data_IF_863250699206
#
_entry.id   IF_863250699206
#
_cell.length_a   1.000
_cell.length_b   1.000
_cell.length_c   1.000
_cell.angle_alpha   90.00
_cell.angle_beta   90.00
_cell.angle_gamma   90.00
#
_symmetry.space_group_name_H-M   'P 1'
#
loop_
_entity.id
_entity.type
_entity.pdbx_description
1 polymer ?
#
# COMPACT_ATOMS: atom_id res chain seq x y z
N UNK A 1 5.59 -19.22 -20.43
CA UNK A 1 4.92 -18.20 -19.35
C UNK A 1 6.02 -17.94 -18.45
N UNK A 2 7.03 -16.88 -18.83
CA UNK A 2 8.13 -16.31 -17.86
C UNK A 2 7.75 -15.82 -16.15
N UNK A 3 7.49 -16.85 -15.62
CA UNK A 3 7.50 -16.32 -14.45
C UNK A 3 7.77 -14.94 -13.70
N UNK A 4 6.92 -13.99 -13.90
CA UNK A 4 7.23 -12.65 -13.46
C UNK A 4 8.23 -12.17 -11.59
N UNK A 5 7.33 -13.44 -11.15
CA UNK A 5 8.49 -13.48 -9.80
C UNK A 5 9.60 -14.58 -9.83
N UNK A 6 10.51 -13.59 -8.97
CA UNK A 6 11.58 -14.40 -9.04
C UNK A 6 13.26 -13.30 -8.26
N UNK A 7 14.28 -13.77 -8.20
CA UNK A 7 15.25 -13.19 -7.76
C UNK A 7 16.49 -12.73 -9.12
N UNK A 8 15.83 -12.85 -10.29
CA UNK A 8 16.74 -12.46 -11.25
C UNK A 8 16.06 -10.99 -11.64
N UNK A 9 17.04 -10.50 -12.13
CA UNK A 9 17.11 -9.17 -12.78
C UNK A 9 16.24 -8.51 -13.57
N UNK A 10 14.87 -7.51 -13.58
CA UNK A 10 13.52 -7.56 -13.89
C UNK A 10 12.25 -8.18 -13.76
N UNK A 11 12.46 -9.06 -12.73
CA UNK A 11 11.41 -10.17 -11.81
C UNK A 11 11.04 -9.09 -10.59
N UNK A 12 9.88 -9.34 -10.39
CA UNK A 12 9.40 -8.76 -8.93
C UNK A 12 9.42 -9.78 -7.90
N UNK A 13 10.34 -9.23 -7.03
CA UNK A 13 10.71 -9.89 -5.86
C UNK A 13 9.59 -9.11 -4.50
N UNK A 14 9.31 -10.50 -3.36
CA UNK A 14 8.95 -9.80 -2.34
C UNK A 14 10.16 -9.16 -1.65
N UNK A 15 9.97 -7.53 -1.43
CA UNK A 15 10.54 -7.30 -0.48
C UNK A 15 10.44 -7.17 1.18
N UNK A 16 9.21 -7.94 1.44
CA UNK A 16 8.92 -7.81 2.78
C UNK A 16 9.53 -9.05 3.21
N UNK A 17 10.06 -9.08 4.59
CA UNK A 17 10.69 -9.73 5.05
C UNK A 17 9.94 -11.53 5.32
N UNK A 18 10.16 -12.61 4.83
CA UNK A 18 9.12 -13.99 5.23
C UNK A 18 8.70 -13.75 6.31
N UNK A 19 7.06 -13.64 6.56
CA UNK A 19 6.94 -13.82 7.79
C UNK A 19 5.90 -12.64 8.16
N UNK A 20 6.61 -11.47 7.72
CA UNK A 20 6.30 -9.86 7.75
C UNK A 20 5.00 -9.66 7.38
N UNK A 21 3.86 -9.09 7.85
CA UNK A 21 2.79 -8.68 7.15
C UNK A 21 2.47 -7.30 7.69
N UNK A 22 2.27 -6.36 6.31
CA UNK A 22 1.89 -5.24 6.35
C UNK A 22 0.61 -4.66 6.71
N UNK A 23 -0.12 -4.39 8.23
CA UNK A 23 -0.96 -4.30 8.15
C UNK A 23 -2.00 -2.49 7.96
N UNK A 24 -1.07 -1.76 8.20
CA UNK A 24 -0.98 -0.40 8.40
C UNK A 24 -0.55 0.11 7.27
N UNK A 25 -1.09 1.12 6.32
CA UNK A 25 -0.27 2.41 5.77
C UNK A 25 -0.87 3.31 5.47
N UNK A 26 0.34 4.26 5.88
CA UNK A 26 -0.31 6.21 6.10
C UNK A 26 0.34 6.44 4.65
N UNK A 27 0.04 6.77 3.78
CA UNK A 27 0.80 7.91 2.59
C UNK A 27 0.35 9.49 2.39
N UNK A 28 1.66 9.96 3.05
CA UNK A 28 1.34 11.63 3.05
C UNK A 28 1.42 12.50 1.86
N UNK A 29 2.27 11.95 0.86
CA UNK A 29 2.75 12.73 -0.24
C UNK A 29 3.64 11.59 -1.36
N UNK A 30 3.33 12.02 -2.19
CA UNK A 30 4.69 11.29 -3.09
C UNK A 30 6.12 10.73 -2.63
N UNK A 31 6.40 9.63 -2.00
CA UNK A 31 7.50 9.41 -1.24
C UNK A 31 7.37 9.59 -0.12
N UNK A 32 6.66 10.41 0.67
CA UNK A 32 6.01 10.08 1.95
C UNK A 32 5.48 8.93 3.09
N UNK A 33 5.45 8.37 2.89
CA UNK A 33 4.85 6.78 3.63
C UNK A 33 5.34 6.61 4.83
N UNK A 34 4.53 5.99 5.83
CA UNK A 34 4.86 5.38 6.65
C UNK A 34 4.07 3.29 7.05
N UNK A 35 5.08 2.64 7.36
CA UNK A 35 4.32 1.07 7.03
C UNK A 35 4.58 0.80 8.57
N UNK A 36 3.24 0.25 8.92
CA UNK A 36 3.18 -0.82 10.43
C UNK A 36 3.08 -1.66 9.84
N UNK A 37 4.31 -2.92 10.70
CA UNK A 37 5.03 -4.01 9.78
C UNK A 37 4.65 -5.01 11.33
N UNK A 38 3.63 -6.56 10.97
CA UNK A 38 4.14 -7.13 12.11
C UNK A 38 4.67 -8.37 11.65
N UNK A 39 5.75 -8.88 12.37
CA UNK A 39 5.95 -9.80 12.17
C UNK A 39 5.78 -11.17 12.55
N UNK A 40 6.12 -12.54 12.38
CA UNK A 40 5.28 -14.04 12.85
C UNK A 40 5.07 -14.45 14.47
N UNK A 41 5.85 -13.15 15.00
CA UNK A 41 6.30 -13.24 16.37
C UNK A 41 5.46 -12.37 17.12
N UNK A 42 4.79 -11.06 16.07
CA UNK A 42 3.35 -10.62 16.87
C UNK A 42 4.16 -8.77 17.36
N UNK A 43 5.58 -8.99 16.84
CA UNK A 43 6.32 -7.70 17.21
C UNK A 43 6.19 -6.82 15.67
N UNK A 44 5.87 -5.45 16.45
CA UNK A 44 5.31 -4.66 15.54
C UNK A 44 6.50 -3.89 15.17
N UNK A 45 6.87 -3.65 13.90
CA UNK A 45 8.06 -3.09 13.00
C UNK A 45 7.27 -1.93 12.75
N UNK A 46 8.19 -0.50 12.45
CA UNK A 46 7.55 0.93 11.82
C UNK A 46 8.94 1.00 10.90
N UNK A 47 8.12 1.22 9.27
CA UNK A 47 9.40 1.63 8.69
C UNK A 47 8.78 3.23 8.35
N UNK A 48 9.54 3.78 8.00
CA UNK A 48 8.65 5.44 7.68
C UNK A 48 9.72 5.59 6.56
N UNK A 49 9.50 6.17 5.19
CA UNK A 49 10.31 6.92 4.64
C UNK A 49 9.51 8.22 3.88
N UNK A 50 10.45 9.05 3.94
CA UNK A 50 10.07 10.97 3.93
C UNK A 50 11.48 11.34 3.49
N UNK A 51 10.74 11.47 1.50
CA UNK A 51 11.40 12.31 0.76
C UNK A 51 12.41 14.06 1.78
N UNK A 52 13.32 13.93 1.59
CA UNK A 52 14.12 15.13 2.18
C UNK A 52 14.04 15.34 3.61
N UNK A 53 14.05 14.63 4.43
CA UNK A 53 14.24 14.82 6.04
C UNK A 53 15.05 13.98 6.36
N UNK A 54 15.89 14.12 6.85
CA UNK A 54 17.06 13.60 8.16
C UNK A 54 16.55 13.57 9.23
N UNK A 55 16.70 11.85 9.30
CA UNK A 55 16.26 11.82 11.06
C UNK A 55 17.31 11.86 12.06
N UNK A 56 16.54 13.55 12.47
CA UNK A 56 17.65 13.70 13.91
C UNK A 56 16.30 13.75 14.79
N UNK A 57 16.97 13.64 16.00
CA UNK A 57 16.19 13.11 17.71
C UNK A 57 14.98 14.33 17.32
N UNK A 58 15.16 15.49 17.04
CA UNK A 58 13.83 16.59 17.17
C UNK A 58 13.22 15.82 16.03
N UNK A 59 12.93 15.57 14.93
CA UNK A 59 12.39 14.96 13.79
C UNK A 59 11.78 13.59 13.97
N UNK A 60 12.50 13.03 14.44
CA UNK A 60 11.89 11.65 15.02
C UNK A 60 10.44 11.87 15.60
N UNK A 61 10.48 12.66 16.45
CA UNK A 61 9.17 12.80 17.28
C UNK A 61 7.87 13.27 16.17
N UNK A 62 8.13 14.05 15.21
CA UNK A 62 7.66 15.05 14.02
C UNK A 62 7.07 13.88 13.34
N UNK A 63 8.09 12.83 13.07
CA UNK A 63 7.57 12.22 11.97
C UNK A 63 7.40 10.59 12.24
N UNK A 64 6.72 10.05 13.56
CA UNK A 64 5.90 9.47 14.34
C UNK A 64 4.90 8.57 13.25
N UNK A 65 4.34 7.09 13.45
CA UNK A 65 3.17 6.83 12.98
C UNK A 65 2.11 7.28 13.17
N UNK A 66 1.74 7.83 14.39
CA UNK A 66 0.45 8.16 14.76
C UNK A 66 0.55 9.44 14.46
N UNK A 67 1.82 10.77 14.37
CA UNK A 67 1.46 11.97 13.71
C UNK A 67 1.50 11.89 12.43
N UNK A 68 1.93 10.70 11.48
CA UNK A 68 1.48 11.35 10.42
C UNK A 68 -0.05 10.47 9.76
N UNK A 69 -0.79 9.75 10.75
CA UNK A 69 -1.91 9.11 10.94
C UNK A 69 -3.20 10.45 11.41
N UNK A 70 -2.72 11.48 12.44
CA UNK A 70 -3.40 12.52 12.83
C UNK A 70 -3.36 13.35 11.76
N UNK A 71 -1.91 14.00 10.89
CA UNK A 71 -2.38 15.05 9.89
C UNK A 71 -3.08 14.44 8.77
N UNK A 72 -3.20 13.40 8.05
CA UNK A 72 -3.92 12.46 7.66
C UNK A 72 -5.28 13.07 7.44
N UNK A 73 -5.80 12.25 9.17
CA UNK A 73 -7.22 12.51 9.47
C UNK A 73 -7.76 13.60 8.99
N UNK A 74 -6.69 14.69 9.71
CA UNK A 74 -7.07 16.04 9.95
C UNK A 74 -7.42 16.24 8.62
N UNK A 75 -6.36 16.60 7.40
CA UNK A 75 -6.92 17.14 6.18
C UNK A 75 -7.71 16.50 5.11
N UNK A 76 -8.19 14.96 5.85
CA UNK A 76 -9.53 14.30 5.26
C UNK A 76 -10.94 15.13 6.12
N UNK A 77 -10.55 15.67 7.15
CA UNK A 77 -12.01 16.14 7.82
C UNK A 77 -11.78 17.46 7.35
N UNK A 78 -10.85 18.60 6.77
CA UNK A 78 -11.22 19.77 6.55
C UNK A 78 -11.38 19.82 4.91
N UNK A 79 -11.38 18.68 4.31
CA UNK A 79 -11.98 18.96 2.85
C UNK A 79 -13.24 17.68 2.88
N UNK A 80 -14.27 17.92 1.74
CA UNK A 80 -14.95 17.41 1.21
C UNK A 80 -14.82 16.17 0.37
N UNK A 81 -13.76 15.41 1.22
CA UNK A 81 -13.13 14.10 -0.24
C UNK A 81 -14.23 13.29 -0.27
N UNK A 82 -14.77 12.54 -1.24
CA UNK A 82 -15.61 11.72 -1.69
C UNK A 82 -14.55 10.64 -1.83
N UNK A 83 -14.45 9.98 -0.67
CA UNK A 83 -13.79 8.03 -1.16
C UNK A 83 -13.82 7.81 -1.96
N UNK A 84 -12.77 7.96 -3.01
CA UNK A 84 -12.79 7.15 -4.35
C UNK A 84 -12.89 5.47 -4.52
N UNK A 85 -13.72 4.72 -4.41
CA UNK A 85 -13.83 3.43 -4.36
C UNK A 85 -13.26 2.84 -5.82
N UNK A 86 -12.29 2.80 -5.89
CA UNK A 86 -11.83 2.06 -6.87
C UNK A 86 -12.25 0.33 -6.97
N UNK A 87 -12.63 -0.71 -8.34
CA UNK A 87 -12.38 -1.61 -8.70
C UNK A 87 -10.93 -2.14 -9.05
N UNK A 88 -10.91 -3.43 -8.31
CA UNK A 88 -9.24 -3.67 -8.88
C UNK A 88 -9.27 -3.90 -10.79
N UNK A 89 -8.77 -3.40 -10.84
CA UNK A 89 -8.20 -3.60 -12.54
C UNK A 89 -6.64 -4.75 -12.33
N UNK A 90 -7.38 -5.53 -13.36
CA UNK A 90 -6.48 -6.37 -14.08
C UNK A 90 -5.57 -6.20 -15.03
N UNK A 91 -4.46 -5.52 -15.42
CA UNK A 91 -3.30 -5.35 -16.74
C UNK A 91 -3.48 -6.95 -17.37
N UNK A 92 -4.16 -7.32 -18.43
CA UNK A 92 -3.19 -8.61 -19.10
C UNK A 92 -2.69 -8.20 -20.33
N UNK A 93 -1.66 -8.72 -20.67
CA UNK A 93 -0.98 -8.22 -21.60
C UNK A 93 -1.57 -8.94 -22.94
N UNK A 94 -1.81 -8.27 -24.31
CA UNK A 94 -2.16 -8.93 -24.68
C UNK A 94 -1.65 -11.14 -25.40
N UNK A 95 -2.15 -11.60 -25.68
CA UNK A 95 -1.60 -12.90 -25.49
C UNK A 95 -1.11 -13.94 -26.62
N UNK A 96 -0.89 -12.48 -27.92
CA UNK A 96 0.17 -12.91 -29.01
C UNK A 96 1.31 -12.49 -29.16
N UNK A 97 1.42 -10.98 -28.93
CA UNK A 97 2.84 -9.88 -29.13
C UNK A 97 3.49 -9.50 -28.18
N UNK A 98 4.37 -9.19 -27.81
CA UNK A 98 4.79 -8.25 -26.79
C UNK A 98 4.47 -6.76 -26.60
N UNK A 99 4.29 -6.35 -27.75
CA UNK A 99 3.65 -4.83 -27.90
C UNK A 99 1.88 -4.79 -28.35
N UNK A 100 1.46 -6.10 -28.37
CA UNK A 100 -0.15 -6.15 -28.52
C UNK A 100 -0.91 -4.90 -27.26
N UNK A 101 -1.90 -4.21 -27.47
CA UNK A 101 -2.47 -3.36 -26.61
C UNK A 101 -3.04 -4.60 -25.69
N UNK A 102 -2.51 -3.92 -24.40
CA UNK A 102 -2.84 -4.71 -23.14
C UNK A 102 -4.86 -4.60 -23.08
N UNK A 103 -5.46 -5.74 -22.73
CA UNK A 103 -7.43 -5.71 -22.65
C UNK A 103 -7.39 -5.85 -21.03
N UNK A 104 -7.85 -4.94 -20.66
CA UNK A 104 -8.79 -4.90 -19.25
C UNK A 104 -9.83 -6.22 -19.47
N UNK A 105 -9.46 -6.81 -18.37
CA UNK A 105 -10.52 -7.96 -17.84
C UNK A 105 -11.09 -7.41 -16.50
N UNK A 106 -12.26 -7.11 -16.26
CA UNK A 106 -13.07 -6.83 -15.18
C UNK A 106 -13.01 -8.09 -14.43
N UNK A 107 -12.73 -8.31 -13.43
CA UNK A 107 -12.56 -9.76 -12.62
C UNK A 107 -14.07 -9.22 -11.56
N UNK A 108 -14.86 -9.82 -12.16
CA UNK A 108 -16.46 -10.13 -11.36
C UNK A 108 -16.09 -10.93 -10.15
N UNK A 109 -15.63 -10.46 -9.12
CA UNK A 109 -16.17 -11.38 -8.41
C UNK A 109 -17.66 -11.76 -7.42
N UNK A 110 -17.91 -13.03 -7.93
CA UNK A 110 -18.91 -12.92 -7.40
C UNK A 110 -19.00 -12.94 -6.30
N UNK A 111 -20.17 -12.26 -5.51
CA UNK A 111 -20.12 -11.96 -4.20
C UNK A 111 -19.64 -13.37 -3.39
N UNK A 112 -19.43 -12.60 -1.97
CA UNK A 112 -19.66 -13.93 -0.94
C UNK A 112 -19.30 -13.14 0.24
N UNK A 113 -20.53 -12.70 1.04
CA UNK A 113 -20.45 -12.28 2.79
C UNK A 113 -20.45 -11.44 3.25
N UNK A 114 -21.96 -10.88 3.50
CA UNK A 114 -21.83 -9.63 4.93
C UNK A 114 -20.58 -9.49 5.72
N UNK A 115 -19.95 -8.63 5.99
CA UNK A 115 -20.14 -8.28 7.66
C UNK A 115 -20.02 -6.55 7.43
N UNK A 116 -21.12 -6.30 8.02
CA UNK A 116 -21.46 -4.57 8.77
C UNK A 116 -20.16 -4.17 9.46
N UNK A 117 -19.26 -2.89 8.77
CA UNK A 117 -18.94 -2.13 10.00
C UNK A 117 -19.53 -0.50 10.33
N UNK A 118 -20.49 -0.69 11.31
CA UNK A 118 -21.45 0.79 11.34
C UNK A 118 -20.59 1.19 12.17
N UNK A 119 -19.94 2.48 11.29
CA UNK A 119 -19.35 3.29 11.91
C UNK A 119 -20.44 4.19 13.28
N UNK A 120 -20.04 4.24 14.37
CA UNK A 120 -20.56 5.27 15.51
C UNK A 120 -19.17 6.34 15.19
#
# INVERSE_FOLDING_TARGET
MAHLKGDVLGMLTDEVQAGTKIVEVVTVAPKCYALKMVNAKGEITYSIKAKGMTLNGATLQSVSFDTMKKMMKDHIADKAVVPLHGREIQFTKGTKRALDRPHTRFSRRRGCGRSRIRAC
#
